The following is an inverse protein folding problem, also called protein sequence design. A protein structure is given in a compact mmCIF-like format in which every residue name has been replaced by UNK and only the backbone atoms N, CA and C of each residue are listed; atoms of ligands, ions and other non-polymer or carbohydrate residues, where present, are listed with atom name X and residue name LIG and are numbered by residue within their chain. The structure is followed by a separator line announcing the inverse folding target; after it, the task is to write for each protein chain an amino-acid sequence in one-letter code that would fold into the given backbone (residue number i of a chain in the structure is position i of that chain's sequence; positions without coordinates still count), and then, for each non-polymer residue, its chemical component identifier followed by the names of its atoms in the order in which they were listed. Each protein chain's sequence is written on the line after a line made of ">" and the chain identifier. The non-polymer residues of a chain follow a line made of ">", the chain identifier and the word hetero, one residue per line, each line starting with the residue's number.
data_IF_174793307328
#
_entry.id   IF_174793307328
#
_cell.length_a   1.000
_cell.length_b   1.000
_cell.length_c   1.000
_cell.angle_alpha   90.00
_cell.angle_beta   90.00
_cell.angle_gamma   90.00
#
_symmetry.space_group_name_H-M   'P 1'
#
loop_
_entity.id
_entity.type
_entity.pdbx_description
1 polymer ?
#
# COMPACT_ATOMS: atom_id res chain seq x y z
N UNK A 1 -6.10 -13.68 -5.44
CA UNK A 1 -5.98 -11.92 -6.41
C UNK A 1 -4.63 -11.90 -7.05
N UNK A 2 -5.05 -11.60 -8.61
CA UNK A 2 -3.39 -12.09 -8.81
C UNK A 2 -2.42 -11.14 -8.24
N UNK A 3 -2.39 -10.15 -7.70
CA UNK A 3 -1.06 -9.94 -7.32
C UNK A 3 -0.70 -10.50 -6.21
N UNK A 4 -1.20 -10.67 -5.14
CA UNK A 4 -0.82 -11.57 -3.51
C UNK A 4 -0.30 -13.10 -3.98
N UNK A 5 -0.98 -13.47 -5.29
CA UNK A 5 -0.71 -14.76 -5.17
C UNK A 5 0.74 -14.81 -6.07
N UNK A 6 0.93 -13.82 -7.27
CA UNK A 6 2.14 -13.78 -7.80
C UNK A 6 3.34 -13.06 -7.15
N UNK A 7 2.86 -12.33 -6.08
CA UNK A 7 3.67 -11.93 -5.01
C UNK A 7 4.37 -12.91 -3.76
N UNK A 8 3.58 -13.83 -3.45
CA UNK A 8 3.98 -15.57 -2.84
C UNK A 8 4.52 -16.32 -3.76
N UNK A 9 4.03 -16.50 -4.87
CA UNK A 9 5.35 -17.32 -5.87
C UNK A 9 7.09 -16.48 -5.61
N UNK A 10 6.91 -15.85 -5.67
CA UNK A 10 8.43 -14.99 -5.79
C UNK A 10 9.09 -15.70 -4.45
N UNK A 11 8.65 -16.27 -3.17
CA UNK A 11 8.91 -16.63 -1.95
C UNK A 11 9.81 -15.10 -1.18
N UNK A 12 9.85 -14.23 -1.51
CA UNK A 12 10.44 -12.95 -1.32
C UNK A 12 9.42 -11.79 -0.49
N UNK A 13 8.20 -12.28 -0.86
CA UNK A 13 7.10 -11.07 -0.24
C UNK A 13 6.45 -12.03 0.38
N UNK A 14 5.97 -11.76 1.24
CA UNK A 14 4.96 -12.18 2.31
C UNK A 14 3.59 -10.99 2.54
N UNK A 15 2.11 -11.43 2.58
CA UNK A 15 1.31 -10.38 2.88
C UNK A 15 0.93 -10.41 4.85
N UNK A 16 1.49 -9.60 5.04
CA UNK A 16 1.67 -9.24 6.63
C UNK A 16 0.77 -8.22 7.07
N UNK A 17 -0.11 -7.57 6.60
CA UNK A 17 -1.18 -6.91 6.65
C UNK A 17 -2.22 -6.46 5.43
N UNK A 18 -3.59 -6.32 6.25
CA UNK A 18 -4.76 -6.29 4.91
C UNK A 18 -5.15 -4.74 5.94
N UNK A 19 -5.57 -3.68 4.97
CA UNK A 19 -6.77 -2.30 5.04
C UNK A 19 -7.97 -2.41 4.69
N UNK A 20 -8.84 -2.62 5.62
CA UNK A 20 -10.52 -2.10 5.16
C UNK A 20 -11.30 -1.45 6.06
N UNK A 21 -11.87 -0.43 5.05
CA UNK A 21 -12.83 0.52 5.81
C UNK A 21 -13.85 -0.48 7.12
N UNK A 22 -14.12 -1.58 6.74
CA UNK A 22 -14.89 -2.35 8.04
C UNK A 22 -13.51 -3.73 8.38
N UNK A 23 -14.14 -4.04 9.44
CA UNK A 23 -13.23 -5.31 10.57
C UNK A 23 -13.30 -6.32 9.34
N UNK A 24 -14.79 -6.30 9.46
CA UNK A 24 -15.41 -7.66 8.81
C UNK A 24 -15.13 -7.95 7.10
N UNK A 25 -14.66 -6.92 6.48
CA UNK A 25 -14.11 -7.03 5.25
C UNK A 25 -12.32 -7.53 5.45
N UNK A 26 -11.94 -6.60 6.05
CA UNK A 26 -10.57 -7.12 6.21
C UNK A 26 -10.69 -8.34 6.73
N UNK A 27 -11.13 -9.17 7.37
CA UNK A 27 -11.50 -10.61 8.24
C UNK A 27 -11.74 -11.43 7.04
N UNK A 28 -12.54 -11.16 6.09
CA UNK A 28 -13.40 -11.97 5.06
C UNK A 28 -11.69 -12.52 3.67
N UNK A 29 -11.07 -10.90 3.59
CA UNK A 29 -9.87 -11.01 3.17
C UNK A 29 -9.13 -11.86 3.49
N UNK A 30 -8.31 -11.65 4.81
CA UNK A 30 -7.59 -12.08 5.30
C UNK A 30 -7.63 -13.83 5.62
N UNK A 31 -8.69 -14.13 5.79
CA UNK A 31 -8.65 -15.54 5.95
C UNK A 31 -8.12 -16.31 4.39
N UNK A 32 -8.14 -15.90 3.17
CA UNK A 32 -7.70 -16.38 2.34
C UNK A 32 -6.21 -16.57 2.24
N UNK A 33 -5.51 -15.73 3.22
CA UNK A 33 -3.85 -15.62 2.92
C UNK A 33 -3.34 -15.99 4.75
N UNK A 34 -4.12 -15.71 5.61
CA UNK A 34 -2.88 -15.95 6.98
C UNK A 34 -2.52 -14.71 7.23
N UNK A 35 -3.19 -13.42 6.96
CA UNK A 35 -2.70 -12.33 7.64
C UNK A 35 -2.50 -12.28 8.95
N UNK A 36 -1.68 -11.82 9.56
CA UNK A 36 -1.58 -11.05 11.23
C UNK A 36 -1.85 -10.10 11.34
N UNK A 37 -2.20 -9.20 10.59
CA UNK A 37 -2.18 -7.58 11.08
C UNK A 37 -4.01 -7.18 10.27
N UNK A 38 -4.63 -6.86 10.88
CA UNK A 38 -6.06 -6.22 10.08
C UNK A 38 -6.15 -4.60 10.69
N UNK A 39 -6.09 -3.56 9.62
CA UNK A 39 -6.10 -2.12 9.71
C UNK A 39 -7.69 -1.58 9.12
N UNK A 40 -8.18 -0.57 10.32
CA UNK A 40 -9.19 0.23 9.93
C UNK A 40 -8.67 1.45 9.57
N UNK A 41 -7.86 1.98 9.78
CA UNK A 41 -7.07 2.92 9.53
C UNK A 41 -5.96 3.49 8.93
N UNK A 42 -5.53 3.93 7.79
CA UNK A 42 -4.18 3.84 6.71
C UNK A 42 -3.12 4.50 7.50
N UNK A 43 -3.65 5.84 8.35
CA UNK A 43 -2.77 6.23 9.41
C UNK A 43 -1.94 5.31 10.24
N UNK A 44 -2.70 4.54 10.76
CA UNK A 44 -2.68 3.37 11.80
C UNK A 44 -1.91 2.66 11.13
N UNK A 45 -1.75 1.84 9.93
CA UNK A 45 -1.14 0.96 9.29
C UNK A 45 0.65 1.49 8.53
N UNK A 46 0.01 3.19 8.15
CA UNK A 46 1.41 3.34 7.70
C UNK A 46 2.83 3.74 8.95
N UNK A 47 2.17 4.08 10.14
CA UNK A 47 2.89 4.21 11.24
C UNK A 47 3.63 2.42 11.62
N UNK A 48 2.74 1.53 11.69
CA UNK A 48 3.17 0.35 11.81
C UNK A 48 4.64 -0.18 11.38
N UNK A 49 4.98 -0.99 12.08
CA UNK A 49 6.55 -1.69 11.62
C UNK A 49 5.70 -3.08 10.90
N UNK A 50 4.65 -3.38 10.61
CA UNK A 50 4.41 -5.04 10.35
C UNK A 50 4.60 -5.01 8.67
N UNK A 51 4.61 -3.53 8.18
CA UNK A 51 5.01 -3.86 6.50
C UNK A 51 5.88 -2.91 6.07
N UNK A 52 7.11 -3.22 5.09
CA UNK A 52 8.07 -2.70 4.52
C UNK A 52 7.73 -1.80 3.32
N UNK A 53 6.23 -2.22 2.59
CA UNK A 53 6.00 -2.28 1.41
C UNK A 53 4.27 -1.85 1.37
N UNK A 54 3.83 -1.04 0.46
CA UNK A 54 1.83 -1.15 0.50
C UNK A 54 1.94 -1.19 -1.13
N UNK A 55 0.56 -2.31 -1.19
CA UNK A 55 0.06 -2.17 -2.13
C UNK A 55 -0.88 -1.18 -2.43
N UNK A 56 -1.31 -0.18 -2.98
CA UNK A 56 -2.61 0.58 -3.45
C UNK A 56 -3.33 0.34 -4.54
N UNK A 57 -4.67 -0.19 -4.61
CA UNK A 57 -5.54 -0.86 -6.00
C UNK A 57 -6.75 -0.19 -5.10
N UNK A 58 -6.94 0.84 -4.43
CA UNK A 58 -8.05 1.78 -4.09
C UNK A 58 -8.96 2.63 -5.46
N UNK A 59 -9.92 3.29 -5.56
CA UNK A 59 -10.44 4.06 -6.47
C UNK A 59 -9.01 4.94 -6.79
N UNK A 60 -9.08 5.57 -8.24
CA UNK A 60 -8.08 6.08 -8.50
C UNK A 60 -7.90 7.75 -7.81
N UNK A 61 -9.29 8.22 -7.39
CA UNK A 61 -8.63 9.23 -6.55
C UNK A 61 -8.40 9.34 -4.76
N UNK A 62 -8.11 8.20 -5.03
CA UNK A 62 -7.25 7.87 -3.50
C UNK A 62 -5.86 7.68 -3.54
N UNK A 63 -5.51 6.95 -4.70
CA UNK A 63 -3.91 6.91 -5.42
C UNK A 63 -3.32 7.81 -4.24
N UNK A 64 -2.90 9.16 -4.82
CA UNK A 64 -2.33 10.31 -4.30
C UNK A 64 -2.12 10.16 -3.05
N UNK A 65 -3.46 10.60 -2.21
CA UNK A 65 -3.41 10.65 -1.19
C UNK A 65 -2.97 9.58 -0.06
N UNK A 66 -3.12 8.57 -0.59
CA UNK A 66 -2.30 7.06 -0.02
C UNK A 66 -1.30 6.97 -0.25
N UNK A 67 -0.83 7.15 -1.86
CA UNK A 67 0.77 6.99 -1.87
C UNK A 67 1.62 8.08 -1.14
N UNK A 68 1.24 9.00 -0.86
CA UNK A 68 2.02 10.62 -0.05
C UNK A 68 1.91 9.77 1.16
N UNK A 69 0.87 9.23 1.98
CA UNK A 69 0.55 8.73 3.31
C UNK A 69 1.89 7.96 3.32
N UNK A 70 1.94 6.54 2.99
CA UNK A 70 3.10 5.87 3.19
C UNK A 70 4.24 6.39 2.50
N UNK A 71 4.82 6.99 1.59
CA UNK A 71 5.80 7.24 1.55
C UNK A 71 6.38 8.28 2.33
N UNK A 72 5.69 9.11 3.32
CA UNK A 72 6.07 9.99 4.21
C UNK A 72 6.14 9.40 5.39
N UNK A 73 5.61 7.84 5.56
CA UNK A 73 5.93 7.08 6.61
C UNK A 73 7.17 6.13 5.93
N UNK A 74 8.33 6.48 5.46
CA UNK A 74 9.18 6.15 4.89
C UNK A 74 8.96 4.21 4.36
N UNK A 75 7.35 3.93 3.97
CA UNK A 75 7.41 2.94 3.66
C UNK A 75 7.13 3.12 1.75
N UNK A 76 7.71 1.83 1.23
CA UNK A 76 7.72 1.62 -0.06
C UNK A 76 5.92 1.24 -0.42
N UNK A 77 6.17 2.40 -1.89
CA UNK A 77 4.28 2.32 -2.72
C UNK A 77 4.80 1.53 -4.15
N UNK A 78 3.65 0.65 -3.88
CA UNK A 78 3.23 -0.16 -5.63
C UNK A 78 1.68 0.48 -5.74
N UNK A 79 2.03 1.50 -6.61
CA UNK A 79 0.06 2.26 -6.82
C UNK A 79 -0.17 1.42 -7.82
N UNK A 80 -1.39 1.12 -8.06
CA UNK A 80 -2.41 0.72 -9.60
C UNK A 80 -1.98 1.73 -10.46
N UNK A 81 -2.27 1.86 -11.19
CA UNK A 81 -2.58 2.73 -12.54
C UNK A 81 -3.74 3.76 -12.46
N UNK A 82 -3.76 4.72 -12.64
CA UNK A 82 -2.91 5.63 -12.98
C UNK A 82 -3.10 6.42 -11.20
N UNK A 83 -1.71 6.13 -11.33
CA UNK A 83 -0.66 7.12 -10.00
C UNK A 83 -1.73 7.57 -9.25
N UNK A 84 -1.72 9.06 -10.06
CA UNK A 84 -2.10 10.42 -9.90
C UNK A 84 -3.31 11.12 -10.24
N UNK A 85 -4.12 11.82 -10.02
CA UNK A 85 -4.84 12.78 -11.42
C UNK A 85 -4.61 13.64 -12.20
N UNK A 86 -2.96 14.21 -12.06
CA UNK A 86 -2.27 14.86 -12.80
C UNK A 86 -1.04 14.78 -12.84
N UNK A 87 -0.40 15.72 -13.56
CA UNK A 87 1.38 15.20 -13.29
C UNK A 87 2.13 16.18 -12.33
N UNK A 88 1.53 17.15 -11.69
CA UNK A 88 1.98 17.65 -10.26
C UNK A 88 1.82 16.81 -9.50
N UNK A 89 0.78 15.95 -9.30
CA UNK A 89 0.68 15.01 -8.16
C UNK A 89 1.99 13.84 -8.10
N UNK A 90 2.17 13.17 -9.79
CA UNK A 90 3.16 12.50 -9.93
C UNK A 90 4.55 12.81 -9.35
N UNK A 91 4.83 14.22 -9.98
CA UNK A 91 5.77 14.73 -9.86
C UNK A 91 6.32 15.02 -8.17
N UNK A 92 5.11 15.42 -7.34
CA UNK A 92 5.38 15.52 -5.93
C UNK A 92 5.59 13.76 -5.21
N UNK A 93 4.89 12.92 -5.86
CA UNK A 93 5.50 11.67 -5.16
C UNK A 93 6.78 11.13 -5.61
N UNK A 94 7.17 11.34 -6.95
CA UNK A 94 8.31 11.18 -7.08
C UNK A 94 9.38 12.19 -5.94
N UNK A 95 9.29 13.17 -6.00
CA UNK A 95 9.78 13.62 -5.39
C UNK A 95 10.29 13.09 -3.41
N UNK A 96 8.82 12.97 -2.92
CA UNK A 96 8.76 12.50 -1.69
C UNK A 96 9.22 11.37 -1.92
N UNK A 97 9.34 10.20 -2.45
CA UNK A 97 9.88 9.05 -1.92
C UNK A 97 11.97 9.02 -2.27
N UNK A 98 11.95 9.67 -3.07
CA UNK A 98 13.75 10.47 -3.78
C UNK A 98 13.94 10.78 -1.77
N UNK A 99 13.08 12.21 -1.55
CA UNK A 99 13.60 12.28 -0.11
C UNK A 99 13.33 11.45 0.82
N UNK A 100 12.76 10.25 0.92
CA UNK A 100 12.15 8.93 2.05
C UNK A 100 13.40 8.36 2.04
N UNK A 101 13.87 8.40 0.74
CA UNK A 101 14.73 7.02 0.21
C UNK A 101 14.30 5.58 -0.04
N UNK A 102 12.50 6.03 -0.17
CA UNK A 102 11.90 4.60 -0.26
C UNK A 102 11.90 4.83 -2.17
N UNK A 103 11.33 3.41 -2.31
CA UNK A 103 10.44 2.96 -3.70
C UNK A 103 9.16 3.49 -4.13
N UNK A 104 8.68 3.93 -5.16
CA UNK A 104 7.87 3.85 -5.88
C UNK A 104 7.90 3.34 -7.11
N UNK A 105 6.79 2.50 -7.01
CA UNK A 105 6.11 2.17 -8.59
C UNK A 105 4.77 1.82 -8.83
N UNK A 106 4.30 2.29 -10.28
CA UNK A 106 3.36 1.93 -10.98
C UNK A 106 3.66 0.74 -11.63
#
# INVERSE_FOLDING_TARGET
>A
LQFVDAAHETVKYKLTAVYSRSLEQAQSFANDYLVEHLFTSLDEMAQSDAIDAVYIASPNSLHFPQTKLFLSHKKHVICEKPLASNIEEVEAAIALARENQVVLFE
#
